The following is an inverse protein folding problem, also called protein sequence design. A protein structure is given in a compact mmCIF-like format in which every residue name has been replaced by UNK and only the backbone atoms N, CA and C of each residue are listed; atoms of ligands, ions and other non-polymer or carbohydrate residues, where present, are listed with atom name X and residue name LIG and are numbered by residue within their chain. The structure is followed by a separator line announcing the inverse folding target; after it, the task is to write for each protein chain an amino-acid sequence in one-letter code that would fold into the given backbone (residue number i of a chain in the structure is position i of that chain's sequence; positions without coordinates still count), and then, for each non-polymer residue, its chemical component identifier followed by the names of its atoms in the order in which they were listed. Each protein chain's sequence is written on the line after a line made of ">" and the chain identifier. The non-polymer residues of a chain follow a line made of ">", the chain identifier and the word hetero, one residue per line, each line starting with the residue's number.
data_IF_034465726581
#
_entry.id   IF_034465726581
#
_cell.length_a   1.000
_cell.length_b   1.000
_cell.length_c   1.000
_cell.angle_alpha   90.00
_cell.angle_beta   90.00
_cell.angle_gamma   90.00
#
_symmetry.space_group_name_H-M   'P 1'
#
loop_
_entity.id
_entity.type
_entity.pdbx_description
1 polymer ?
#
# COMPACT_ATOMS: atom_id res chain seq x y z
N UNK A 1 -15.10 13.42 -4.72
CA UNK A 1 -15.51 13.15 -3.04
C UNK A 1 -16.26 11.52 -3.44
N UNK A 2 -15.01 10.69 -3.55
CA UNK A 2 -15.97 9.51 -3.01
C UNK A 2 -16.09 8.85 -2.19
N UNK A 3 -14.54 8.74 -1.47
CA UNK A 3 -14.56 8.48 -0.45
C UNK A 3 -15.30 8.93 0.51
N UNK A 4 -15.38 10.36 0.38
CA UNK A 4 -16.21 11.40 1.66
C UNK A 4 -17.39 10.82 1.75
N UNK A 5 -18.12 10.57 0.61
CA UNK A 5 -19.31 10.26 0.14
C UNK A 5 -19.83 8.59 1.14
N UNK A 6 -18.59 7.84 0.99
CA UNK A 6 -18.56 6.44 2.03
C UNK A 6 -18.15 6.55 3.36
N UNK A 7 -18.24 7.57 4.03
CA UNK A 7 -18.33 7.77 5.04
C UNK A 7 -16.28 8.13 5.90
N UNK A 8 -15.76 7.41 4.77
CA UNK A 8 -13.96 8.53 4.97
C UNK A 8 -13.72 9.55 5.36
N UNK A 9 -13.54 9.91 6.18
CA UNK A 9 -12.77 11.63 6.55
C UNK A 9 -11.21 11.17 6.85
N UNK A 10 -10.58 12.43 5.68
CA UNK A 10 -8.85 13.08 6.00
C UNK A 10 -8.86 12.91 7.35
N UNK A 11 -7.94 12.10 7.74
CA UNK A 11 -6.72 12.64 8.78
C UNK A 11 -5.29 13.07 8.43
N UNK A 12 -4.97 13.88 9.35
CA UNK A 12 -3.85 14.72 8.90
C UNK A 12 -2.68 13.61 9.85
N UNK A 13 -1.58 13.67 9.40
CA UNK A 13 0.04 12.71 9.80
C UNK A 13 1.09 13.69 9.95
N UNK A 14 1.93 13.26 10.42
CA UNK A 14 3.44 13.81 10.41
C UNK A 14 3.87 13.95 9.05
N UNK A 15 3.14 12.93 8.27
CA UNK A 15 3.73 12.70 6.79
C UNK A 15 3.42 14.18 5.54
N UNK A 16 1.82 14.64 6.40
CA UNK A 16 1.50 15.76 5.64
C UNK A 16 2.31 16.52 5.41
N UNK A 17 3.30 16.84 6.19
CA UNK A 17 3.98 18.61 6.37
C UNK A 17 5.51 17.89 5.69
N UNK A 18 6.12 16.71 5.65
CA UNK A 18 7.58 16.48 5.34
C UNK A 18 7.51 17.11 3.64
N UNK A 19 8.61 17.85 3.32
CA UNK A 19 8.97 18.10 2.20
C UNK A 19 9.35 16.98 1.42
N UNK A 20 8.73 15.95 0.72
CA UNK A 20 8.78 15.14 0.28
C UNK A 20 8.25 15.15 -1.64
N UNK A 21 9.17 14.52 -2.30
CA UNK A 21 8.77 14.31 -4.12
C UNK A 21 6.70 13.67 -4.06
N UNK A 22 6.18 12.74 -3.30
CA UNK A 22 5.29 12.41 -2.62
C UNK A 22 4.32 13.06 -2.10
N UNK A 23 2.93 13.14 -2.60
CA UNK A 23 1.98 13.93 -2.25
C UNK A 23 1.27 12.38 -0.99
N UNK A 24 1.58 12.31 0.07
CA UNK A 24 0.53 11.62 1.18
C UNK A 24 -0.43 12.27 1.63
N UNK A 25 -1.57 11.29 1.34
CA UNK A 25 -2.88 11.46 1.99
C UNK A 25 -3.66 10.61 3.01
N UNK A 26 -4.26 9.92 4.05
CA UNK A 26 -4.22 8.92 4.81
C UNK A 26 -5.75 9.77 5.14
N UNK A 27 -6.96 8.76 4.50
CA UNK A 27 -8.33 8.90 4.59
C UNK A 27 -8.64 7.32 5.92
N UNK A 28 -9.86 7.72 7.15
CA UNK A 28 -9.84 6.58 7.81
C UNK A 28 -11.46 6.62 8.04
N UNK A 29 -12.27 5.40 8.35
CA UNK A 29 -13.55 5.20 8.91
C UNK A 29 -13.43 4.11 9.84
N UNK A 30 -14.49 4.25 10.68
CA UNK A 30 -14.83 3.65 11.91
C UNK A 30 -16.28 2.99 11.58
N UNK A 31 -16.33 1.63 11.49
CA UNK A 31 -17.49 0.58 11.07
C UNK A 31 -17.43 0.07 12.31
N UNK A 32 -19.04 0.44 13.29
CA UNK A 32 -19.22 -1.01 14.29
C UNK A 32 -19.88 -2.03 13.74
N UNK A 33 -19.87 -3.20 13.89
CA UNK A 33 -19.83 -4.67 13.55
C UNK A 33 -21.07 -5.26 14.27
N UNK A 34 -21.55 -6.43 14.30
CA UNK A 34 -22.66 -6.71 14.82
C UNK A 34 -22.86 -7.00 16.03
N UNK A 35 -21.21 -7.60 16.80
CA UNK A 35 -20.69 -8.29 17.84
C UNK A 35 -20.69 -6.89 18.76
N UNK A 36 -20.93 -5.93 18.27
CA UNK A 36 -20.43 -4.40 19.05
C UNK A 36 -18.79 -4.19 18.91
N UNK A 37 -18.07 -4.68 17.83
CA UNK A 37 -16.89 -4.27 18.05
C UNK A 37 -16.51 -3.13 16.62
N UNK A 38 -15.83 -2.27 16.95
CA UNK A 38 -15.02 -1.03 15.72
C UNK A 38 -14.27 -1.99 15.00
N UNK A 39 -14.56 -1.61 13.58
CA UNK A 39 -13.15 -1.89 12.69
C UNK A 39 -12.97 -0.79 12.28
N UNK A 40 -11.63 -0.31 12.51
CA UNK A 40 -10.95 1.20 11.67
C UNK A 40 -10.42 0.59 10.22
N UNK A 41 -10.89 1.05 9.29
CA UNK A 41 -10.09 1.37 8.35
C UNK A 41 -9.34 2.06 7.72
N UNK A 42 -8.45 2.05 7.40
CA UNK A 42 -7.36 2.87 7.01
C UNK A 42 -6.57 2.67 5.62
N UNK A 43 -7.05 4.19 4.63
CA UNK A 43 -6.90 3.86 3.69
C UNK A 43 -5.86 4.94 3.29
N UNK A 44 -4.74 4.89 2.66
CA UNK A 44 -3.49 5.39 2.79
C UNK A 44 -3.27 5.59 0.36
N UNK A 45 -3.01 6.93 0.24
CA UNK A 45 -2.50 8.00 -0.54
C UNK A 45 -1.25 7.44 -0.71
N UNK A 46 -0.33 7.66 -2.00
CA UNK A 46 0.88 8.14 -2.06
C UNK A 46 1.03 8.30 -3.47
N UNK A 47 0.71 9.31 -3.75
CA UNK A 47 0.59 10.04 -4.93
C UNK A 47 2.39 10.70 -5.27
N UNK A 48 2.87 9.79 -6.71
CA UNK A 48 3.73 10.41 -7.31
C UNK A 48 3.69 10.72 -8.52
N UNK A 49 4.40 11.52 -9.35
CA UNK A 49 3.60 11.68 -11.32
C UNK A 49 5.31 11.13 -11.71
N UNK A 50 5.85 10.26 -11.10
CA UNK A 50 6.93 9.51 -11.87
C UNK A 50 7.19 8.15 -11.64
N UNK A 51 5.68 7.44 -11.30
CA UNK A 51 5.73 5.81 -10.82
C UNK A 51 5.67 5.25 -12.32
N UNK A 52 7.20 4.23 -12.35
CA UNK A 52 7.07 3.29 -13.40
C UNK A 52 6.06 2.46 -12.90
N UNK A 53 5.26 1.94 -14.16
CA UNK A 53 3.91 1.21 -14.58
C UNK A 53 4.32 0.37 -15.42
N UNK A 54 3.86 -1.09 -14.93
CA UNK A 54 3.95 -2.33 -16.14
C UNK A 54 2.18 -2.45 -16.58
N UNK A 55 1.58 -3.32 -17.88
CA UNK A 55 0.81 -3.89 -18.04
C UNK A 55 0.68 -5.54 -17.60
N UNK A 56 -0.98 -5.88 -16.18
CA UNK A 56 -0.48 -7.19 -16.16
C UNK A 56 -1.84 -7.54 -15.83
N UNK A 57 -2.53 -8.10 -16.55
CA UNK A 57 -4.00 -8.92 -16.90
C UNK A 57 -5.49 -7.35 -16.77
N UNK A 58 -4.80 -6.89 -17.43
CA UNK A 58 -5.76 -5.89 -17.87
C UNK A 58 -5.78 -4.50 -16.76
N UNK A 59 -4.74 -4.75 -15.88
CA UNK A 59 -4.52 -3.76 -15.31
C UNK A 59 -3.32 -3.13 -15.21
N UNK A 60 -3.32 -1.68 -15.04
CA UNK A 60 -1.94 -0.95 -15.14
C UNK A 60 -1.32 -1.02 -13.59
N UNK A 61 -0.41 -1.56 -13.37
CA UNK A 61 0.49 -1.76 -11.78
C UNK A 61 1.65 -1.19 -11.69
N UNK A 62 2.17 -0.51 -10.23
CA UNK A 62 3.49 -0.17 -10.44
C UNK A 62 4.13 -1.22 -10.09
N UNK A 63 5.31 -0.97 -10.69
CA UNK A 63 6.81 -1.98 -10.88
C UNK A 63 6.98 -2.44 -9.67
N UNK A 64 7.55 -3.60 -9.47
CA UNK A 64 7.87 -3.99 -8.35
C UNK A 64 8.79 -3.37 -7.77
N UNK A 65 9.85 -3.21 -8.32
CA UNK A 65 11.08 -2.30 -7.90
C UNK A 65 10.90 -0.78 -6.86
N UNK A 66 9.96 -0.57 -8.04
CA UNK A 66 9.12 1.15 -7.62
C UNK A 66 8.36 0.95 -6.57
N UNK A 67 7.63 0.12 -6.03
CA UNK A 67 6.96 -0.27 -5.05
C UNK A 67 7.39 -0.66 -3.77
N UNK A 68 8.66 -1.52 -4.01
CA UNK A 68 9.50 -1.88 -2.75
C UNK A 68 10.14 -0.45 -2.03
N UNK A 69 11.16 0.04 -3.14
CA UNK A 69 11.50 1.36 -2.75
C UNK A 69 11.11 2.05 -1.46
N UNK A 70 9.16 2.28 -1.87
CA UNK A 70 8.75 2.98 -0.76
C UNK A 70 8.41 2.47 0.84
N UNK A 71 8.73 0.86 1.21
CA UNK A 71 8.63 0.20 1.91
C UNK A 71 10.23 0.91 2.76
N UNK A 72 9.94 1.41 3.95
CA UNK A 72 10.96 1.69 4.79
C UNK A 72 11.02 3.24 4.41
N UNK A 73 10.83 3.82 4.02
CA UNK A 73 10.77 5.54 3.36
C UNK A 73 9.44 5.98 4.02
N UNK A 74 8.44 5.14 3.35
CA UNK A 74 7.03 5.91 3.53
C UNK A 74 5.93 5.11 4.46
N UNK A 75 6.36 4.07 4.40
CA UNK A 75 5.21 2.64 4.97
C UNK A 75 6.69 1.83 6.02
N UNK A 76 5.92 1.61 7.20
CA UNK A 76 6.62 0.76 8.11
C UNK A 76 6.40 -0.70 8.30
N UNK A 77 5.84 -1.41 6.96
CA UNK A 77 6.08 -2.91 6.53
C UNK A 77 7.16 -3.11 5.93
N UNK A 78 8.34 -2.87 6.09
CA UNK A 78 9.05 -3.35 5.11
C UNK A 78 9.35 -4.78 5.89
N UNK A 79 9.21 -4.66 7.03
CA UNK A 79 8.87 -6.39 7.34
C UNK A 79 7.23 -7.26 7.00
N UNK A 80 6.88 -6.84 6.57
CA UNK A 80 6.00 -7.54 5.67
C UNK A 80 5.80 -8.71 5.28
N UNK A 81 5.13 -9.87 5.01
CA UNK A 81 5.54 -10.83 4.68
C UNK A 81 5.88 -11.15 3.24
N UNK A 82 4.69 -10.67 2.55
CA UNK A 82 4.33 -10.34 0.98
C UNK A 82 5.94 -9.32 0.75
N UNK A 83 5.93 -8.26 1.51
CA UNK A 83 7.31 -7.54 1.05
C UNK A 83 8.62 -8.13 0.99
N UNK A 84 9.06 -8.86 2.08
CA UNK A 84 10.19 -9.87 2.56
C UNK A 84 9.69 -11.09 1.01
N UNK A 85 9.23 -11.49 0.79
CA UNK A 85 8.77 -12.56 -0.40
C UNK A 85 9.37 -12.08 -1.53
N UNK A 86 8.27 -11.18 -1.65
CA UNK A 86 9.07 -9.95 -2.95
C UNK A 86 10.11 -9.56 -3.35
N UNK A 87 10.89 -8.91 -2.44
CA UNK A 87 12.39 -8.83 -2.24
C UNK A 87 13.06 -10.23 -2.94
N UNK A 88 13.36 -11.34 -1.78
CA UNK A 88 13.34 -12.42 -2.36
C UNK A 88 13.14 -13.45 -3.24
N UNK A 89 12.28 -12.59 -4.36
CA UNK A 89 11.72 -13.56 -5.87
C UNK A 89 12.83 -12.60 -6.43
N UNK A 90 12.42 -11.21 -6.43
CA UNK A 90 13.87 -10.34 -7.21
C UNK A 90 15.34 -10.63 -6.95
N UNK A 91 15.31 -10.78 -5.98
CA UNK A 91 17.01 -10.94 -5.78
C UNK A 91 17.51 -12.67 -6.66
N UNK A 92 16.38 -13.92 -6.34
CA UNK A 92 16.76 -14.63 -7.55
C UNK A 92 16.06 -14.40 -9.04
N UNK A 93 16.00 -13.25 -9.59
CA UNK A 93 15.62 -13.06 -10.96
C UNK A 93 14.54 -13.52 -11.27
N UNK A 94 13.37 -13.37 -10.19
CA UNK A 94 11.84 -13.96 -10.41
C UNK A 94 11.06 -12.91 -10.48
N UNK A 95 10.19 -12.63 -11.22
CA UNK A 95 9.26 -11.64 -11.52
C UNK A 95 8.04 -11.98 -10.27
N UNK A 96 7.69 -11.26 -9.17
CA UNK A 96 6.81 -11.23 -7.92
C UNK A 96 5.71 -11.02 -8.57
N UNK A 97 5.18 -10.24 -9.82
CA UNK A 97 3.74 -9.96 -10.11
C UNK A 97 2.82 -11.15 -9.99
N UNK A 98 1.92 -11.19 -9.26
CA UNK A 98 0.89 -12.64 -9.54
C UNK A 98 1.84 -13.94 -8.41
N UNK A 99 2.59 -13.59 -8.61
CA UNK A 99 3.51 -15.07 -7.72
C UNK A 99 2.47 -15.47 -6.28
N UNK A 100 1.93 -16.80 -6.53
CA UNK A 100 1.56 -17.71 -5.28
C UNK A 100 1.97 -17.06 -4.09
N UNK A 101 3.27 -17.10 -3.59
CA UNK A 101 3.82 -16.97 -2.44
C UNK A 101 3.58 -15.35 -1.83
N UNK A 102 3.39 -14.32 -2.47
CA UNK A 102 2.71 -13.26 -2.13
C UNK A 102 1.94 -13.29 -1.10
N UNK A 103 0.63 -14.86 -1.29
CA UNK A 103 -1.05 -14.84 -0.88
C UNK A 103 -0.84 -15.85 -0.23
N UNK A 104 0.64 -16.15 0.28
CA UNK A 104 0.14 -16.95 1.66
C UNK A 104 0.78 -16.43 2.96
N UNK A 105 -0.43 -17.27 3.93
CA UNK A 105 -0.16 -17.15 5.37
C UNK A 105 0.81 -17.23 5.77
N UNK A 106 1.73 -15.86 6.09
CA UNK A 106 2.79 -16.46 7.04
C UNK A 106 2.72 -17.65 8.51
N UNK A 107 3.59 -18.43 8.53
CA UNK A 107 3.62 -19.59 9.54
C UNK A 107 4.02 -19.28 10.71
#
# INVERSE_FOLDING_TARGET
>A
MILQKEGFRKVWTRYDHLPSQENFRRYEKTVEMENGKFHRITIDFFERNDLETIAVNGFTVVKPETLLSFYRNIHSSDKCWAVIAAKDLLEKGIDPVGHPKLSEIPK
#
